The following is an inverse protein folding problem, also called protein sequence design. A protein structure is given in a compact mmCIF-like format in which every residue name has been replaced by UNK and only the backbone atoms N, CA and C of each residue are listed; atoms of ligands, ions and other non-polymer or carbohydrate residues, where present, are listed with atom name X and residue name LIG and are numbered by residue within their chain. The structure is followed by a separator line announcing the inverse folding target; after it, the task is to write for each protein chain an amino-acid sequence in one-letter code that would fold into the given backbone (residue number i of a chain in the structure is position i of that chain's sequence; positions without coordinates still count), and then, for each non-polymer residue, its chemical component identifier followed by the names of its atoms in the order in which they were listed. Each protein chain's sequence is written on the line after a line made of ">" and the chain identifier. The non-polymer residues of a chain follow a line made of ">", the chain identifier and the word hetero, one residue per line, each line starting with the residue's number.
data_IF_287698087480
#
_entry.id   IF_287698087480
#
_cell.length_a   1.000
_cell.length_b   1.000
_cell.length_c   1.000
_cell.angle_alpha   90.00
_cell.angle_beta   90.00
_cell.angle_gamma   90.00
#
_symmetry.space_group_name_H-M   'P 1'
#
loop_
_entity.id
_entity.type
_entity.pdbx_description
1 polymer ?
#
# COMPACT_ATOMS: atom_id res chain seq x y z
N UNK A 1 0.87 -6.09 -12.35
CA UNK A 1 1.69 -6.35 -11.33
C UNK A 1 0.72 -6.00 -9.79
N UNK A 2 0.01 -7.02 -9.28
CA UNK A 2 -0.60 -6.66 -7.99
C UNK A 2 -0.20 -6.43 -6.92
N UNK A 3 -0.36 -5.75 -6.17
CA UNK A 3 0.03 -4.75 -5.30
C UNK A 3 -0.40 -5.34 -3.98
N UNK A 4 0.63 -5.43 -3.17
CA UNK A 4 0.47 -6.08 -1.19
C UNK A 4 -0.93 -5.33 -0.81
N UNK A 5 -1.94 -4.49 -0.92
CA UNK A 5 -2.15 -3.69 -0.11
C UNK A 5 -3.34 -3.83 -0.31
N UNK A 6 -4.44 -5.17 -0.64
CA UNK A 6 -5.48 -5.08 -1.01
C UNK A 6 -6.61 -5.46 0.47
N UNK A 7 -6.25 -5.02 1.36
CA UNK A 7 -7.12 -5.23 2.43
C UNK A 7 -8.49 -4.12 2.20
N UNK A 8 -8.15 -3.34 1.92
CA UNK A 8 -9.83 -2.13 1.90
C UNK A 8 -9.58 -1.72 0.08
N UNK A 9 -9.41 -2.72 -0.68
CA UNK A 9 -10.02 -2.65 -1.72
C UNK A 9 -8.72 -1.75 -2.71
N UNK A 10 -9.20 -1.71 -4.43
CA UNK A 10 -8.62 -1.15 -4.82
C UNK A 10 -8.68 0.52 -4.56
N UNK A 11 -7.76 1.55 -4.62
CA UNK A 11 -7.89 3.29 -4.70
C UNK A 11 -8.71 3.73 -5.61
N UNK A 12 -9.76 4.40 -5.44
CA UNK A 12 -10.46 5.54 -6.88
C UNK A 12 -9.99 6.62 -6.64
N UNK A 13 -9.38 7.26 -7.40
CA UNK A 13 -9.05 8.35 -7.23
C UNK A 13 -10.12 9.23 -7.74
N UNK A 14 -10.30 10.24 -7.05
CA UNK A 14 -11.20 11.59 -7.22
C UNK A 14 -11.37 11.65 -8.78
N UNK A 15 -12.47 12.16 -9.23
CA UNK A 15 -12.56 12.32 -10.75
C UNK A 15 -12.46 14.01 -10.26
N UNK A 16 -11.45 13.93 -11.93
CA UNK A 16 -10.68 15.57 -12.26
C UNK A 16 -9.91 16.07 -11.18
N UNK A 17 -9.12 15.20 -10.08
CA UNK A 17 -8.69 15.76 -9.45
C UNK A 17 -7.33 15.76 -9.70
N UNK A 18 -6.71 14.81 -10.35
CA UNK A 18 -5.00 14.01 -11.04
C UNK A 18 -5.08 14.48 -12.46
N UNK A 19 -4.21 15.07 -12.92
CA UNK A 19 -3.91 14.93 -14.34
C UNK A 19 -3.64 13.51 -14.81
N UNK A 20 -2.83 13.00 -14.33
CA UNK A 20 -2.52 11.43 -14.21
C UNK A 20 -2.70 10.98 -12.69
N UNK A 21 -3.72 10.08 -12.71
CA UNK A 21 -3.88 9.39 -11.10
C UNK A 21 -3.20 8.66 -10.49
N UNK A 22 -2.14 8.07 -11.61
CA UNK A 22 -0.87 6.93 -10.90
C UNK A 22 -1.45 6.19 -9.95
N UNK A 23 -2.79 5.35 -10.14
CA UNK A 23 -3.66 4.50 -9.28
C UNK A 23 -2.35 3.58 -8.35
N UNK A 24 -1.12 3.44 -8.76
CA UNK A 24 -0.03 2.04 -8.26
C UNK A 24 0.65 2.96 -7.79
N UNK A 25 1.02 3.83 -7.56
CA UNK A 25 2.15 5.13 -7.48
C UNK A 25 1.92 5.26 -6.10
N UNK A 26 2.03 5.23 -4.66
CA UNK A 26 1.75 5.20 -3.36
C UNK A 26 0.10 5.46 -3.11
N UNK A 27 -1.07 4.51 -3.42
CA UNK A 27 -2.17 4.80 -3.60
C UNK A 27 -2.54 5.57 -2.08
N UNK A 28 -3.27 6.46 -1.91
CA UNK A 28 -4.10 6.28 -0.30
C UNK A 28 -4.97 5.61 0.19
N UNK A 29 -5.14 5.51 1.23
CA UNK A 29 -6.68 5.18 1.93
C UNK A 29 -5.97 3.20 1.59
N UNK A 30 -5.35 2.58 1.02
CA UNK A 30 -4.83 1.11 1.19
C UNK A 30 -4.90 0.67 2.13
N UNK A 31 -4.90 -0.54 2.72
CA UNK A 31 -4.46 -1.29 3.96
C UNK A 31 -3.52 -2.43 3.65
N UNK A 32 -2.94 -3.32 4.62
CA UNK A 32 -2.41 -3.95 4.47
C UNK A 32 -3.33 -5.65 4.51
N UNK A 33 -2.62 -6.53 3.20
CA UNK A 33 -3.67 -7.47 3.06
C UNK A 33 -3.54 -8.58 4.29
N UNK A 34 -4.42 -9.69 3.62
CA UNK A 34 -4.36 -11.20 4.28
C UNK A 34 -2.50 -11.50 4.61
N UNK A 35 -2.61 -11.87 5.57
CA UNK A 35 -1.04 -11.92 6.17
C UNK A 35 -0.22 -13.67 4.89
N UNK A 36 1.08 -13.67 5.23
CA UNK A 36 1.18 -14.71 4.32
C UNK A 36 1.06 -15.73 4.88
N UNK A 37 0.80 -16.35 4.10
CA UNK A 37 0.35 -17.79 4.97
C UNK A 37 0.53 -19.15 3.50
N UNK A 38 0.78 -20.54 3.52
CA UNK A 38 0.67 -21.42 3.32
C UNK A 38 -0.92 -22.34 3.25
N UNK A 39 -1.60 -21.85 4.29
CA UNK A 39 -3.28 -22.11 3.52
C UNK A 39 -3.37 -21.23 2.73
N UNK A 40 -3.47 -21.27 1.65
CA UNK A 40 -4.31 -19.95 0.24
C UNK A 40 -5.90 -20.17 -0.22
N UNK A 41 -6.07 -21.54 0.66
CA UNK A 41 -8.45 -21.61 0.41
C UNK A 41 -8.47 -22.12 -1.31
N UNK A 42 -6.86 -22.02 -2.05
CA UNK A 42 -7.15 -23.10 -3.19
C UNK A 42 -6.35 -23.74 -3.95
N UNK A 43 -6.61 -24.79 -3.89
CA UNK A 43 -5.84 -25.82 -4.71
C UNK A 43 -4.47 -25.89 -6.00
N UNK A 44 -5.17 -24.38 -6.16
CA UNK A 44 -4.12 -24.03 -7.25
C UNK A 44 -2.92 -22.82 -6.95
N UNK A 45 -3.41 -22.49 -5.91
CA UNK A 45 -2.42 -21.29 -5.01
C UNK A 45 -1.09 -22.37 -3.87
N UNK A 46 -0.22 -21.97 -4.20
CA UNK A 46 0.60 -22.50 -3.09
C UNK A 46 0.80 -21.77 -1.79
N UNK A 47 0.80 -20.26 -2.08
CA UNK A 47 0.90 -19.69 -0.67
C UNK A 47 0.12 -18.08 -0.84
N UNK A 48 -0.05 -17.05 -0.03
CA UNK A 48 -0.58 -16.28 -0.32
C UNK A 48 1.26 -15.26 0.14
N UNK A 49 1.87 -14.36 -0.20
CA UNK A 49 2.58 -13.48 -0.02
C UNK A 49 2.82 -12.18 -0.34
N UNK A 50 3.60 -11.46 0.48
CA UNK A 50 3.65 -9.87 0.60
C UNK A 50 5.61 -9.87 -0.09
N UNK A 51 5.12 -9.47 -1.69
CA UNK A 51 6.46 -9.64 -2.52
C UNK A 51 6.77 -8.02 -1.96
N UNK A 52 6.22 -7.05 -1.75
CA UNK A 52 6.62 -6.30 -1.49
C UNK A 52 6.12 -5.97 0.09
N UNK A 53 7.23 -5.04 0.78
CA UNK A 53 6.97 -4.54 2.40
C UNK A 53 5.89 -3.25 2.25
N UNK A 54 4.45 -3.65 2.98
CA UNK A 54 3.87 -2.36 3.28
C UNK A 54 3.70 -1.14 3.93
N UNK A 55 5.18 -1.03 4.08
CA UNK A 55 5.89 0.31 4.34
C UNK A 55 6.86 0.82 3.54
N UNK A 56 7.00 0.07 2.31
CA UNK A 56 8.29 0.84 1.70
C UNK A 56 7.43 1.64 0.36
N UNK A 57 7.37 2.73 -0.57
CA UNK A 57 7.21 3.36 -1.09
C UNK A 57 7.62 3.06 -2.67
N UNK A 58 6.64 2.98 -3.52
CA UNK A 58 6.56 2.87 -4.69
C UNK A 58 7.32 3.72 -5.84
N UNK A 59 7.21 4.96 -4.99
CA UNK A 59 8.15 6.02 -5.99
C UNK A 59 8.15 7.01 -5.64
N UNK A 60 8.59 8.32 -6.23
CA UNK A 60 8.12 9.80 -6.13
C UNK A 60 7.42 9.74 -7.13
N UNK A 61 5.68 10.26 -6.46
CA UNK A 61 4.45 10.17 -7.56
C UNK A 61 3.95 11.57 -7.60
N UNK A 62 4.18 12.05 -8.31
CA UNK A 62 3.96 13.48 -8.95
C UNK A 62 2.46 13.58 -9.81
N UNK A 63 1.98 12.47 -9.94
CA UNK A 63 0.37 12.45 -10.19
C UNK A 63 0.09 13.34 -11.53
N UNK A 64 0.91 13.56 -12.46
CA UNK A 64 1.46 14.66 -13.77
C UNK A 64 1.19 16.26 -13.57
N UNK A 65 1.92 16.57 -11.85
CA UNK A 65 2.25 18.20 -11.76
C UNK A 65 3.67 17.81 -12.39
N UNK A 66 4.44 19.41 -12.25
CA UNK A 66 5.86 19.10 -12.18
C UNK A 66 6.16 18.79 -11.11
N UNK A 67 5.59 18.31 -9.84
CA UNK A 67 6.47 17.97 -8.72
C UNK A 67 7.00 18.65 -7.63
N UNK A 68 7.86 18.80 -6.98
CA UNK A 68 8.47 17.53 -6.46
C UNK A 68 7.35 16.79 -5.41
N UNK A 69 6.08 17.57 -5.04
CA UNK A 69 5.40 16.74 -3.97
C UNK A 69 3.99 16.02 -4.70
N UNK A 70 3.58 15.16 -4.22
CA UNK A 70 2.60 13.98 -4.40
C UNK A 70 1.41 15.07 -4.15
N UNK A 71 0.39 15.16 -5.28
CA UNK A 71 -0.61 16.26 -4.66
C UNK A 71 -1.60 15.54 -4.11
N UNK A 72 -1.71 14.23 -3.57
CA UNK A 72 -2.57 13.15 -2.86
C UNK A 72 -1.83 13.38 -1.53
N UNK A 73 -1.00 13.59 -0.99
CA UNK A 73 -0.41 13.78 0.67
C UNK A 73 0.13 14.97 0.80
N UNK A 74 0.63 15.68 -0.52
CA UNK A 74 0.89 17.50 0.00
C UNK A 74 2.48 17.29 0.32
N UNK A 75 3.34 16.07 0.08
CA UNK A 75 4.52 15.97 0.51
C UNK A 75 5.65 15.17 -0.73
N UNK A 76 7.14 15.13 -0.69
CA UNK A 76 7.73 14.80 -1.68
C UNK A 76 7.96 13.22 -1.05
N UNK A 77 7.26 12.25 -1.45
CA UNK A 77 7.02 11.05 -1.24
C UNK A 77 8.79 10.23 -1.37
N UNK A 78 9.13 9.67 -0.52
CA UNK A 78 10.28 8.50 -0.67
C UNK A 78 10.63 7.57 -1.97
N UNK A 79 11.82 7.87 -2.33
CA UNK A 79 12.44 6.86 -3.71
C UNK A 79 10.98 5.40 -3.42
N UNK A 80 11.42 4.88 -4.77
CA UNK A 80 11.20 3.40 -4.51
C UNK A 80 11.90 2.34 -3.73
N UNK A 81 11.18 1.69 -3.11
CA UNK A 81 11.57 0.61 -1.78
C UNK A 81 12.22 1.40 -0.56
N UNK A 82 12.42 2.79 -0.51
CA UNK A 82 12.38 2.92 0.85
C UNK A 82 11.66 2.84 1.90
N UNK A 83 11.78 3.23 2.79
CA UNK A 83 10.76 2.97 3.82
C UNK A 83 10.04 4.20 4.36
N UNK A 84 8.84 4.10 4.56
CA UNK A 84 7.79 5.55 5.00
C UNK A 84 6.92 5.31 5.77
N UNK A 85 7.20 5.77 6.86
CA UNK A 85 6.51 5.83 8.58
C UNK A 85 5.12 5.89 8.13
N UNK A 86 4.85 6.97 7.36
CA UNK A 86 3.38 7.48 7.69
C UNK A 86 2.65 6.37 6.19
N UNK A 87 3.48 5.98 5.41
CA UNK A 87 2.35 5.14 4.72
C UNK A 87 1.91 3.77 5.60
N UNK A 88 3.38 3.02 6.15
CA UNK A 88 3.04 2.27 6.81
C UNK A 88 2.43 1.83 8.33
N UNK A 89 2.61 2.99 8.74
CA UNK A 89 1.07 3.55 9.66
C UNK A 89 -0.96 3.38 9.46
N UNK A 90 -0.38 4.36 7.99
CA UNK A 90 -1.88 4.43 7.42
C UNK A 90 -2.47 2.65 6.87
N UNK A 91 -1.28 1.81 6.22
CA UNK A 91 -1.28 0.07 5.86
C UNK A 91 -1.73 -0.18 6.61
N UNK A 92 -1.34 -0.40 8.23
CA UNK A 92 -1.33 -0.92 9.25
C UNK A 92 -2.93 -0.73 9.86
N UNK A 93 -3.37 1.01 10.06
CA UNK A 93 -4.76 1.22 10.32
C UNK A 93 -5.83 0.22 9.38
N UNK A 94 -5.40 0.46 8.35
CA UNK A 94 -6.53 0.38 7.38
C UNK A 94 -6.02 -1.44 7.14
N UNK A 95 -5.71 -1.88 7.79
CA UNK A 95 -5.63 -3.53 7.01
C UNK A 95 -7.11 -4.36 7.05
N UNK A 96 -7.07 -5.20 6.48
CA UNK A 96 -7.93 -6.05 6.17
C UNK A 96 -7.45 -7.57 5.82
N UNK A 97 -7.90 -8.52 7.21
CA UNK A 97 -7.97 -8.44 8.37
C UNK A 97 -7.21 -7.32 9.02
N UNK A 98 -8.06 -6.88 10.20
CA UNK A 98 -7.49 -6.16 10.99
C UNK A 98 -6.01 -6.12 11.83
N UNK A 99 -4.97 -5.52 11.82
CA UNK A 99 -3.91 -6.54 12.59
C UNK A 99 -4.50 -6.46 14.17
N UNK A 100 -4.00 -7.55 14.77
CA UNK A 100 -4.07 -7.56 15.79
C UNK A 100 -2.63 -7.56 16.81
N UNK A 101 -2.37 -6.96 18.01
CA UNK A 101 -1.07 -6.97 18.41
C UNK A 101 -0.69 -8.45 19.12
N UNK A 102 0.74 -8.41 18.51
CA UNK A 102 1.53 -9.37 18.66
C UNK A 102 1.21 -9.62 20.25
N UNK A 103 0.63 -10.39 20.88
CA UNK A 103 0.75 -11.14 22.49
C UNK A 103 2.62 -11.53 22.73
N UNK A 104 2.98 -10.34 23.63
CA UNK A 104 4.59 -10.94 23.32
C UNK A 104 4.71 -12.32 24.73
N UNK A 105 4.90 -12.99 23.42
CA UNK A 105 5.65 -14.69 23.96
C UNK A 105 6.76 -14.11 24.59
N UNK A 106 6.77 -13.36 26.41
CA UNK A 106 7.48 -13.53 27.03
C UNK A 106 8.22 -14.96 27.50
#
# INVERSE_FOLDING_TARGET
>A
MAEHCHGAGEWEPPAGRFRVPDEWCNPPGRGAGARPTADAGSPLADALLWLNSPGSSNGQCTRGTPGPADPAYGVVTPAAGQWWPDQALERAKNAVPPLTPATATG
#
